data_IF_027153495187
#
_entry.id   IF_027153495187
#
_cell.length_a   1.000
_cell.length_b   1.000
_cell.length_c   1.000
_cell.angle_alpha   90.00
_cell.angle_beta   90.00
_cell.angle_gamma   90.00
#
_symmetry.space_group_name_H-M   'P 1'
#
loop_
_entity.id
_entity.type
_entity.pdbx_description
1 polymer ?
#
# COMPACT_ATOMS: atom_id res chain seq x y z
N UNK A 1 9.10 8.75 -16.51
CA UNK A 1 9.38 9.80 -16.45
C UNK A 1 10.81 10.26 -17.42
N UNK A 2 11.03 10.33 -18.99
CA UNK A 2 11.99 10.25 -19.86
C UNK A 2 12.38 12.24 -19.74
N UNK A 3 12.75 12.35 -19.02
CA UNK A 3 13.99 13.50 -18.82
C UNK A 3 15.15 13.57 -19.96
N UNK A 4 15.26 12.09 -20.70
CA UNK A 4 16.00 11.81 -22.05
C UNK A 4 15.07 11.89 -23.29
N UNK A 5 14.74 13.40 -23.14
CA UNK A 5 14.10 13.67 -24.69
C UNK A 5 14.99 14.54 -25.36
N UNK A 6 16.48 14.59 -24.84
CA UNK A 6 17.45 15.77 -25.52
C UNK A 6 17.25 17.15 -25.26
N UNK A 7 16.18 17.40 -24.93
CA UNK A 7 15.51 18.73 -24.15
C UNK A 7 15.96 19.13 -23.34
N UNK A 8 16.59 18.37 -22.13
CA UNK A 8 16.79 18.73 -21.07
C UNK A 8 18.34 18.88 -20.79
N UNK A 9 18.63 19.65 -20.45
CA UNK A 9 20.60 19.72 -20.07
C UNK A 9 20.79 19.13 -18.43
N UNK A 10 21.73 17.87 -18.77
CA UNK A 10 22.09 16.77 -17.69
C UNK A 10 22.24 17.90 -16.71
N UNK A 11 22.75 19.09 -16.38
CA UNK A 11 22.82 19.98 -15.30
C UNK A 11 21.51 20.42 -14.28
N UNK A 12 20.29 20.30 -15.17
CA UNK A 12 19.13 20.47 -14.56
C UNK A 12 17.76 19.41 -14.80
N UNK A 13 18.59 18.30 -14.89
CA UNK A 13 17.26 17.21 -15.29
C UNK A 13 17.36 16.51 -13.67
N UNK A 14 18.07 16.29 -12.26
CA UNK A 14 17.48 16.23 -11.38
C UNK A 14 16.47 16.70 -10.43
N UNK A 15 16.94 17.93 -11.11
CA UNK A 15 16.30 19.08 -10.24
C UNK A 15 14.84 19.50 -10.93
N UNK A 16 14.07 19.46 -11.89
CA UNK A 16 13.23 19.49 -12.63
C UNK A 16 12.91 18.19 -12.45
N UNK A 17 12.70 16.80 -12.08
CA UNK A 17 12.32 15.63 -11.74
C UNK A 17 11.94 15.93 -10.42
N UNK A 18 12.66 16.95 -9.60
CA UNK A 18 12.15 17.07 -8.09
C UNK A 18 10.99 18.02 -8.17
N UNK A 19 10.75 18.42 -8.87
CA UNK A 19 10.07 19.62 -9.15
C UNK A 19 8.99 19.27 -10.13
N UNK A 20 8.65 17.73 -10.88
CA UNK A 20 7.51 17.59 -11.60
C UNK A 20 6.87 16.16 -10.83
N UNK A 21 5.73 16.47 -11.17
CA UNK A 21 4.58 15.57 -10.31
C UNK A 21 4.76 14.02 -11.37
N UNK A 22 4.47 12.98 -10.67
CA UNK A 22 4.00 11.72 -11.78
C UNK A 22 3.74 11.89 -12.93
N UNK A 23 3.03 13.00 -13.71
CA UNK A 23 2.62 12.97 -15.26
C UNK A 23 3.71 13.85 -15.64
N UNK A 24 4.72 14.39 -15.16
CA UNK A 24 5.88 15.04 -15.99
C UNK A 24 5.56 16.75 -15.57
N UNK A 25 4.24 17.32 -15.14
CA UNK A 25 4.01 18.77 -14.62
C UNK A 25 4.41 19.13 -13.55
N UNK A 26 4.97 20.68 -13.57
CA UNK A 26 5.07 21.16 -12.62
C UNK A 26 4.08 20.59 -11.15
N UNK A 27 5.18 20.87 -9.87
CA UNK A 27 4.42 20.61 -8.98
C UNK A 27 3.59 22.14 -8.39
N UNK A 28 2.48 21.67 -7.69
CA UNK A 28 2.02 23.01 -7.34
C UNK A 28 2.35 22.92 -5.53
N UNK A 29 2.60 22.39 -5.44
CA UNK A 29 3.54 22.18 -3.85
C UNK A 29 4.68 21.91 -3.36
N UNK A 30 5.57 21.54 -1.96
CA UNK A 30 6.57 21.18 -2.09
C UNK A 30 6.47 19.92 -1.06
N UNK A 31 5.29 19.17 -1.03
CA UNK A 31 4.69 18.37 0.45
C UNK A 31 5.57 16.95 0.07
N UNK A 32 5.81 16.15 0.72
CA UNK A 32 6.79 14.88 0.39
C UNK A 32 5.77 13.94 1.13
N UNK A 33 5.51 12.93 1.20
CA UNK A 33 4.91 11.96 1.98
C UNK A 33 6.36 11.49 3.18
N UNK A 34 5.43 11.26 3.84
CA UNK A 34 6.63 11.14 5.48
C UNK A 34 6.98 12.13 6.11
N UNK A 35 6.78 13.87 5.65
CA UNK A 35 6.82 14.89 6.15
C UNK A 35 5.63 14.89 7.05
N UNK A 36 6.40 15.61 8.34
CA UNK A 36 5.31 15.98 9.66
C UNK A 36 4.59 17.26 9.42
N UNK A 37 4.71 18.16 8.21
CA UNK A 37 3.60 18.96 7.40
C UNK A 37 2.75 18.25 7.04
N UNK A 38 1.63 19.37 7.18
CA UNK A 38 -0.08 19.27 6.92
C UNK A 38 0.24 18.92 4.89
N UNK A 39 -0.60 17.81 4.49
CA UNK A 39 -0.36 17.68 3.45
C UNK A 39 -1.36 18.81 3.10
N UNK A 40 -0.92 19.29 1.61
CA UNK A 40 -1.69 20.62 0.94
C UNK A 40 -2.84 20.24 0.16
N UNK A 41 -3.26 19.25 0.09
CA UNK A 41 -4.95 18.70 -0.02
C UNK A 41 -5.49 18.41 0.91
N UNK A 42 -5.92 19.59 1.62
CA UNK A 42 -7.06 19.06 2.20
C UNK A 42 -8.25 18.18 1.72
N UNK A 43 -9.02 17.26 1.65
CA UNK A 43 -9.74 16.42 0.74
C UNK A 43 -11.04 17.55 1.22
N UNK A 44 -10.86 18.29 0.81
CA UNK A 44 -12.15 19.89 0.85
C UNK A 44 -12.79 19.57 -0.74
N UNK A 45 -13.50 18.36 -1.30
CA UNK A 45 -14.31 18.46 -2.53
C UNK A 45 -15.11 19.83 -2.26
N UNK A 46 -14.49 20.56 -3.75
CA UNK A 46 -15.21 21.89 -3.41
C UNK A 46 -16.61 21.89 -3.64
N UNK A 47 -17.33 22.64 -2.91
CA UNK A 47 -18.79 22.50 -2.94
C UNK A 47 -18.97 23.03 -4.86
N UNK A 48 -18.86 22.14 -5.35
CA UNK A 48 -20.04 22.53 -6.43
C UNK A 48 -19.95 23.54 -7.38
N UNK A 49 -18.93 23.09 -8.03
CA UNK A 49 -19.66 23.67 -9.54
C UNK A 49 -19.85 23.04 -10.54
N UNK A 50 -20.99 22.77 -10.79
CA UNK A 50 -21.40 21.68 -11.95
C UNK A 50 -20.39 21.87 -13.38
N UNK A 51 -19.70 20.99 -13.63
CA UNK A 51 -18.66 21.22 -14.71
C UNK A 51 -19.04 19.85 -15.57
N UNK A 52 -19.14 20.06 -17.10
CA UNK A 52 -19.53 19.18 -17.63
C UNK A 52 -18.90 17.97 -17.57
N UNK A 53 -19.20 16.52 -17.03
CA UNK A 53 -18.32 15.62 -16.50
C UNK A 53 -17.86 15.21 -17.48
N UNK A 54 -17.14 14.49 -18.22
CA UNK A 54 -16.76 13.69 -19.13
C UNK A 54 -16.45 12.30 -18.65
N UNK A 55 -16.84 12.20 -17.13
CA UNK A 55 -17.19 11.19 -16.74
C UNK A 55 -18.39 10.31 -16.41
N UNK A 56 -19.59 11.32 -16.88
CA UNK A 56 -21.16 10.91 -16.77
C UNK A 56 -21.26 9.27 -17.27
N UNK A 57 -20.56 9.23 -18.73
CA UNK A 57 -20.89 7.67 -19.22
C UNK A 57 -20.38 6.98 -18.35
N UNK A 58 -19.16 6.97 -17.20
CA UNK A 58 -18.75 6.34 -16.62
C UNK A 58 -19.32 6.01 -15.24
N UNK A 59 -19.95 7.34 -14.82
CA UNK A 59 -20.98 7.27 -13.78
C UNK A 59 -22.12 6.28 -14.04
N UNK A 60 -23.05 7.05 -14.85
CA UNK A 60 -23.88 5.92 -15.52
C UNK A 60 -23.74 4.07 -15.55
N UNK A 61 -22.68 3.81 -16.32
CA UNK A 61 -21.95 2.18 -16.49
C UNK A 61 -22.12 1.59 -14.68
N UNK A 62 -21.58 2.65 -13.64
CA UNK A 62 -21.31 1.96 -12.42
C UNK A 62 -22.33 2.02 -11.60
N UNK A 63 -23.95 2.63 -11.57
CA UNK A 63 -25.15 3.19 -11.41
C UNK A 63 -25.45 1.81 -11.90
N UNK A 64 -25.36 1.57 -13.30
CA UNK A 64 -25.38 0.00 -13.96
C UNK A 64 -25.45 -1.63 -13.24
N UNK A 65 -24.34 -1.47 -12.44
CA UNK A 65 -23.56 -2.31 -12.20
C UNK A 65 -22.69 -2.92 -13.24
N UNK A 66 -22.66 -2.12 -14.57
CA UNK A 66 -21.43 -2.99 -15.75
C UNK A 66 -19.81 -2.48 -15.06
N UNK A 67 -19.51 -3.13 -16.09
CA UNK A 67 -17.85 -3.02 -15.96
C UNK A 67 -16.99 -2.02 -16.18
N UNK A 68 -15.87 -1.87 -15.70
CA UNK A 68 -15.35 -0.23 -16.68
C UNK A 68 -14.15 -0.99 -17.60
N UNK A 69 -13.94 -0.09 -18.90
CA UNK A 69 -13.17 -0.40 -19.35
C UNK A 69 -11.87 -0.26 -18.95
N UNK A 70 -10.70 -0.80 -19.86
CA UNK A 70 -9.03 -0.06 -19.45
C UNK A 70 -9.39 1.30 -19.70
N UNK A 71 -10.12 2.03 -20.86
CA UNK A 71 -10.26 3.38 -20.97
C UNK A 71 -10.62 4.51 -19.82
N UNK A 72 -11.91 3.91 -19.89
CA UNK A 72 -12.88 4.19 -18.25
C UNK A 72 -12.04 4.49 -17.14
N UNK A 73 -10.94 3.50 -16.81
CA UNK A 73 -10.40 3.46 -15.75
C UNK A 73 -9.15 4.82 -15.99
N UNK A 74 -8.20 4.47 -17.10
CA UNK A 74 -7.15 5.50 -17.41
C UNK A 74 -8.31 7.30 -17.65
N UNK A 75 -8.69 7.35 -17.64
CA UNK A 75 -9.22 8.84 -17.86
C UNK A 75 -9.99 9.10 -16.55
N UNK A 76 -10.28 8.13 -15.53
CA UNK A 76 -10.22 8.40 -14.31
C UNK A 76 -9.08 8.90 -13.48
N UNK A 77 -7.62 8.30 -14.09
CA UNK A 77 -6.72 8.30 -13.45
C UNK A 77 -5.78 9.44 -14.01
N UNK A 78 -6.37 9.77 -14.69
CA UNK A 78 -5.86 11.46 -15.46
C UNK A 78 -6.80 12.37 -15.11
N UNK A 79 -7.81 12.53 -14.48
CA UNK A 79 -8.60 13.45 -13.80
C UNK A 79 -7.91 14.67 -13.03
N UNK A 80 -8.26 15.96 -12.67
CA UNK A 80 -7.41 16.55 -12.32
C UNK A 80 -8.30 17.76 -12.19
N UNK A 81 -7.99 18.57 -10.98
CA UNK A 81 -8.99 20.24 -10.34
C UNK A 81 -10.15 19.67 -10.09
N UNK A 82 -11.40 19.91 -10.81
CA UNK A 82 -12.75 20.02 -10.67
C UNK A 82 -13.29 18.46 -10.77
N UNK A 83 -12.66 18.14 -11.82
CA UNK A 83 -13.11 16.81 -11.75
C UNK A 83 -12.39 15.41 -11.17
N UNK A 84 -11.33 15.75 -10.68
CA UNK A 84 -10.46 15.11 -9.94
C UNK A 84 -11.81 15.26 -8.40
N UNK A 85 -12.44 15.69 -8.04
CA UNK A 85 -13.18 16.30 -6.70
C UNK A 85 -14.17 15.75 -7.07
N UNK A 86 -14.97 15.92 -8.66
CA UNK A 86 -16.01 14.76 -8.59
C UNK A 86 -15.81 13.30 -8.47
N UNK A 87 -14.44 12.70 -8.84
CA UNK A 87 -14.21 11.24 -8.73
C UNK A 87 -13.94 11.05 -7.16
N UNK A 88 -13.49 11.78 -6.22
CA UNK A 88 -13.72 11.60 -4.92
C UNK A 88 -14.62 11.55 -4.43
N UNK A 89 -15.70 12.52 -4.99
CA UNK A 89 -17.54 12.44 -4.33
C UNK A 89 -18.15 10.98 -4.79
N UNK A 90 -18.41 10.96 -5.73
CA UNK A 90 -18.80 9.91 -6.27
C UNK A 90 -18.06 8.94 -5.56
N UNK A 91 -16.69 8.48 -5.34
CA UNK A 91 -16.23 7.25 -4.78
C UNK A 91 -16.74 7.35 -3.32
N UNK A 92 -16.91 8.32 -2.86
CA UNK A 92 -17.30 8.09 -1.40
C UNK A 92 -18.45 8.20 -1.25
N UNK A 93 -20.06 8.65 -2.06
CA UNK A 93 -21.22 8.19 -2.52
C UNK A 93 -21.12 7.08 -2.49
N UNK A 94 -20.64 6.33 -3.51
CA UNK A 94 -20.36 4.84 -3.85
C UNK A 94 -20.13 4.01 -2.73
N UNK A 95 -19.38 4.51 -1.68
CA UNK A 95 -18.59 3.77 -1.09
C UNK A 95 -19.71 3.85 0.67
N UNK A 96 -19.87 4.89 0.80
CA UNK A 96 -21.44 5.26 1.31
C UNK A 96 -22.68 4.36 1.32
N UNK A 97 -22.83 3.97 -0.13
CA UNK A 97 -23.95 3.36 -0.63
C UNK A 97 -23.71 1.55 -0.48
N UNK A 98 -22.36 1.59 -0.48
CA UNK A 98 -22.08 0.17 -0.46
C UNK A 98 -21.53 -0.85 1.16
N UNK A 99 -21.38 0.47 1.98
CA UNK A 99 -20.75 -0.22 2.93
C UNK A 99 -21.18 1.26 4.76
N UNK A 100 -21.80 2.28 4.33
CA UNK A 100 -22.51 2.69 4.92
C UNK A 100 -21.42 3.65 5.76
N UNK A 101 -21.55 4.21 6.64
CA UNK A 101 -20.91 5.77 7.19
C UNK A 101 -19.69 4.63 8.65
N UNK A 102 -19.80 3.35 9.00
CA UNK A 102 -19.03 2.73 9.85
C UNK A 102 -17.88 2.80 9.59
N UNK A 103 -16.90 3.13 10.28
CA UNK A 103 -15.27 3.19 9.83
C UNK A 103 -15.05 1.88 10.60
N UNK A 104 -14.66 1.11 10.20
CA UNK A 104 -14.11 0.04 11.17
C UNK A 104 -12.09 -0.11 11.36
N UNK A 105 -11.61 -0.78 12.30
CA UNK A 105 -10.18 -0.51 12.10
C UNK A 105 -9.93 -2.38 12.79
N UNK A 106 -8.92 -2.73 12.69
CA UNK A 106 -7.94 -3.98 12.96
C UNK A 106 -6.80 -3.45 13.92
N UNK A 107 -6.47 -3.86 15.11
CA UNK A 107 -5.66 -4.37 15.97
C UNK A 107 -4.57 -5.52 15.13
N UNK A 108 -3.64 -5.12 14.36
CA UNK A 108 -2.85 -5.94 14.20
C UNK A 108 -1.47 -5.88 14.79
N UNK A 109 -1.02 -7.09 14.64
CA UNK A 109 0.47 -7.34 14.59
C UNK A 109 1.31 -7.60 13.69
N UNK A 110 2.11 -7.10 13.12
CA UNK A 110 3.09 -7.13 12.39
C UNK A 110 4.34 -7.78 12.77
N UNK A 111 4.40 -8.84 12.06
CA UNK A 111 5.96 -9.64 12.63
C UNK A 111 6.76 -10.24 11.20
N UNK A 112 7.60 -9.70 11.06
CA UNK A 112 8.81 -9.82 10.07
C UNK A 112 9.72 -10.73 10.83
N UNK A 113 9.29 -11.85 10.22
CA UNK A 113 10.09 -13.38 10.30
C UNK A 113 11.07 -14.12 9.84
N UNK A 114 11.83 -12.76 9.06
CA UNK A 114 12.96 -12.71 7.86
C UNK A 114 13.09 -11.47 7.28
N UNK A 115 14.23 -11.21 6.68
CA UNK A 115 14.55 -10.14 6.22
C UNK A 115 15.50 -10.62 4.69
N UNK A 116 15.74 -12.01 5.09
CA UNK A 116 16.08 -12.43 3.93
C UNK A 116 14.88 -12.50 2.78
N UNK A 117 15.87 -12.28 1.30
CA UNK A 117 14.63 -12.62 0.36
C UNK A 117 15.92 -13.25 -1.13
N UNK A 118 15.26 -14.08 -1.61
CA UNK A 118 15.89 -14.04 -2.88
C UNK A 118 15.44 -13.41 -3.72
N UNK A 119 14.86 -12.80 -3.90
CA UNK A 119 14.82 -11.45 -4.74
C UNK A 119 15.20 -9.99 -4.55
N UNK A 120 15.24 -9.38 -6.16
CA UNK A 120 15.95 -8.18 -5.80
C UNK A 120 15.12 -7.12 -6.63
N UNK A 121 13.96 -7.03 -6.01
CA UNK A 121 12.99 -5.92 -6.41
C UNK A 121 13.26 -4.42 -5.72
N UNK A 122 13.76 -3.70 -6.83
CA UNK A 122 14.12 -2.12 -6.65
C UNK A 122 13.39 -0.94 -5.75
N UNK A 123 12.51 -1.53 -5.26
CA UNK A 123 11.37 -0.70 -4.21
C UNK A 123 11.25 -1.28 -2.78
N UNK A 124 11.73 -2.38 -2.78
CA UNK A 124 11.24 -3.28 -1.43
C UNK A 124 12.94 -3.23 -0.89
N UNK A 125 12.42 -3.01 0.98
CA UNK A 125 13.43 -2.97 1.97
C UNK A 125 14.10 -4.30 2.24
N UNK A 126 13.61 -5.18 2.07
CA UNK A 126 13.80 -6.59 1.76
C UNK A 126 14.76 -7.28 1.16
N UNK A 127 14.46 -6.65 -0.40
CA UNK A 127 15.08 -6.74 -1.52
C UNK A 127 16.80 -6.69 -1.57
N UNK A 128 17.22 -7.16 -0.98
CA UNK A 128 18.99 -6.64 -1.37
C UNK A 128 19.65 -7.76 -1.42
N UNK A 129 20.70 -8.17 -2.19
CA UNK A 129 21.78 -9.18 -2.10
C UNK A 129 22.49 -8.85 -0.72
N UNK A 130 22.67 -10.16 -0.34
CA UNK A 130 24.05 -10.58 0.79
C UNK A 130 25.00 -9.73 0.92
N UNK A 131 25.30 -8.51 0.36
CA UNK A 131 26.69 -7.92 -0.19
C UNK A 131 27.18 -6.54 0.24
N UNK A 132 25.75 -5.52 -0.08
CA UNK A 132 26.29 -4.30 0.35
C UNK A 132 26.16 -4.35 1.98
N UNK A 133 27.27 -4.11 2.39
CA UNK A 133 27.87 -3.50 3.97
C UNK A 133 27.86 -2.10 3.95
N UNK A 134 27.32 -1.59 5.34
CA UNK A 134 27.47 -0.08 5.57
C UNK A 134 26.25 0.32 6.20
N UNK A 135 25.28 0.08 5.78
CA UNK A 135 23.69 0.72 6.36
C UNK A 135 23.10 -0.49 6.27
N UNK A 136 23.20 -0.91 7.10
CA UNK A 136 21.88 -2.04 7.02
C UNK A 136 21.56 -2.90 8.36
N UNK A 137 20.38 -3.50 8.93
CA UNK A 137 20.05 -4.31 9.95
C UNK A 137 21.25 -5.92 8.97
N UNK A 138 21.31 -6.51 10.26
CA UNK A 138 21.90 -7.89 9.94
C UNK A 138 20.52 -8.95 9.59
N UNK A 139 21.25 -9.79 8.47
CA UNK A 139 20.39 -10.80 7.71
C UNK A 139 19.79 -11.67 9.07
N UNK A 140 18.36 -11.73 9.54
CA UNK A 140 18.22 -12.36 10.52
C UNK A 140 16.92 -13.56 9.83
N UNK A 141 16.71 -14.51 10.78
CA UNK A 141 15.56 -15.35 10.96
C UNK A 141 15.10 -15.43 12.29
N UNK A 142 13.65 -15.14 12.19
CA UNK A 142 13.17 -15.32 14.25
C UNK A 142 13.20 -16.66 14.59
N UNK A 143 13.72 -16.82 15.41
CA UNK A 143 13.10 -18.36 16.04
C UNK A 143 11.85 -18.49 16.33
N UNK A 144 10.99 -19.63 16.42
CA UNK A 144 9.41 -19.39 16.15
C UNK A 144 9.11 -19.21 17.95
N UNK A 145 9.98 -19.65 19.07
CA UNK A 145 9.41 -18.72 19.88
C UNK A 145 9.54 -16.94 20.33
N UNK A 146 10.38 -17.18 19.34
CA UNK A 146 10.09 -15.19 19.63
C UNK A 146 8.70 -14.66 18.60
N UNK A 147 8.00 -15.77 17.62
CA UNK A 147 7.39 -15.32 17.08
C UNK A 147 6.22 -15.85 17.76
N UNK A 148 5.74 -16.71 18.37
CA UNK A 148 5.28 -16.73 19.62
C UNK A 148 5.05 -15.93 20.20
N UNK A 149 6.09 -15.51 21.08
CA UNK A 149 5.88 -14.63 22.25
C UNK A 149 5.52 -13.36 21.73
N UNK A 150 5.68 -12.64 20.73
CA UNK A 150 5.25 -11.65 19.90
C UNK A 150 4.05 -11.44 20.02
N UNK A 151 3.07 -12.80 19.22
CA UNK A 151 1.98 -12.88 19.20
C UNK A 151 0.80 -12.85 20.33
N UNK A 152 1.61 -13.67 21.39
CA UNK A 152 1.33 -13.45 23.19
C UNK A 152 0.74 -12.07 23.33
N UNK A 153 2.03 -11.26 23.22
CA UNK A 153 2.08 -10.15 23.84
C UNK A 153 1.32 -8.97 22.42
N UNK A 154 0.90 -9.16 21.46
CA UNK A 154 -0.35 -9.09 20.59
C UNK A 154 -1.41 -8.89 21.05
N UNK A 155 -1.75 -10.33 21.39
CA UNK A 155 -3.11 -10.56 22.15
C UNK A 155 -3.47 -10.09 23.06
N UNK A 156 -2.52 -10.11 24.39
CA UNK A 156 -2.54 -9.36 25.68
C UNK A 156 -2.78 -7.89 25.36
N UNK A 157 -2.56 -7.12 24.40
CA UNK A 157 -2.38 -5.86 24.27
C UNK A 157 -3.80 -5.95 22.96
N UNK A 158 -4.58 -6.62 22.80
CA UNK A 158 -6.16 -6.69 22.09
C UNK A 158 -5.81 -6.48 20.57
N UNK A 159 -4.70 -6.98 20.13
CA UNK A 159 -4.49 -7.40 18.78
C UNK A 159 -5.55 -8.67 18.38
N UNK A 160 -6.32 -8.80 17.49
CA UNK A 160 -7.57 -9.05 16.88
C UNK A 160 -7.14 -10.18 15.48
N UNK A 161 -5.42 -9.55 14.93
CA UNK A 161 -4.93 -10.41 14.14
C UNK A 161 -3.40 -9.99 14.25
N UNK A 162 -2.84 -11.14 13.76
CA UNK A 162 -1.10 -11.28 13.30
C UNK A 162 -0.59 -11.50 11.88
N UNK A 163 0.13 -10.56 11.76
CA UNK A 163 0.66 -10.80 10.01
C UNK A 163 1.89 -11.31 10.09
N UNK A 164 2.45 -12.28 9.32
CA UNK A 164 3.52 -12.69 9.32
C UNK A 164 3.67 -12.37 8.17
N UNK A 165 5.07 -11.31 7.41
CA UNK A 165 5.55 -10.68 6.33
C UNK A 165 6.77 -11.23 6.82
N UNK A 166 7.69 -11.16 5.50
CA UNK A 166 8.93 -11.84 5.14
C UNK A 166 9.64 -12.02 4.22
N UNK A 167 10.80 -11.51 4.37
CA UNK A 167 11.65 -12.77 2.58
C UNK A 167 11.09 -13.31 1.83
N UNK A 168 11.01 -13.65 0.76
CA UNK A 168 11.24 -14.94 0.18
C UNK A 168 12.65 -15.89 0.45
N UNK A 169 12.42 -16.27 1.53
CA UNK A 169 13.57 -17.27 2.16
C UNK A 169 13.88 -18.59 1.57
N UNK A 170 15.09 -18.64 0.72
CA UNK A 170 14.89 -20.30 -0.03
C UNK A 170 15.20 -21.44 0.94
N UNK A 171 15.07 -21.64 1.86
CA UNK A 171 15.03 -22.82 2.77
C UNK A 171 13.61 -22.89 3.48
N UNK A 172 12.56 -22.09 3.07
CA UNK A 172 11.25 -21.82 3.18
C UNK A 172 10.42 -22.23 2.22
N UNK A 173 9.62 -23.69 2.57
CA UNK A 173 8.76 -24.25 1.13
C UNK A 173 7.05 -24.30 2.35
N UNK A 174 6.36 -23.93 1.53
CA UNK A 174 5.27 -24.29 1.88
C UNK A 174 4.77 -25.12 2.59
N UNK A 175 5.29 -26.36 2.80
CA UNK A 175 5.53 -27.32 4.00
C UNK A 175 5.89 -27.03 4.81
N UNK A 176 7.24 -26.57 5.20
CA UNK A 176 8.15 -26.29 6.43
C UNK A 176 7.67 -25.06 7.24
N UNK A 177 7.20 -24.10 6.34
CA UNK A 177 6.72 -22.85 6.92
C UNK A 177 5.50 -22.90 7.82
N UNK A 178 4.31 -24.04 7.11
CA UNK A 178 2.93 -24.45 7.44
C UNK A 178 3.21 -25.01 8.83
N UNK A 179 4.15 -26.14 8.89
CA UNK A 179 4.15 -27.34 9.89
C UNK A 179 5.13 -26.49 11.27
N UNK A 180 6.24 -25.56 11.24
CA UNK A 180 6.45 -24.94 11.78
C UNK A 180 5.55 -23.83 12.85
N UNK A 181 4.61 -23.14 12.10
CA UNK A 181 4.06 -22.47 12.68
C UNK A 181 2.33 -23.02 13.57
N UNK A 182 2.43 -24.29 12.45
CA UNK A 182 1.29 -25.19 13.35
C UNK A 182 1.85 -25.76 14.01
N UNK A 183 2.92 -26.33 14.26
CA UNK A 183 3.51 -27.60 15.60
C UNK A 183 3.57 -26.57 16.81
N UNK A 184 3.68 -25.39 16.96
CA UNK A 184 3.88 -25.13 18.03
C UNK A 184 2.88 -24.30 18.70
N UNK A 185 2.14 -24.87 19.59
CA UNK A 185 0.36 -24.71 20.22
C UNK A 185 0.24 -23.66 20.02
N UNK A 186 0.56 -22.35 19.56
CA UNK A 186 -0.19 -20.66 19.37
C UNK A 186 -1.64 -21.03 18.80
N UNK A 187 -1.61 -21.70 17.45
CA UNK A 187 -2.80 -21.98 16.66
C UNK A 187 -4.07 -22.61 17.39
N UNK A 188 -3.48 -24.04 18.21
CA UNK A 188 -4.55 -24.61 18.51
C UNK A 188 -4.97 -24.89 19.92
N UNK A 189 -4.67 -24.27 21.02
CA UNK A 189 -4.51 -24.15 22.50
C UNK A 189 -5.49 -23.38 22.60
N UNK A 190 -5.84 -22.05 22.22
CA UNK A 190 -6.50 -20.82 22.98
C UNK A 190 -7.40 -19.95 22.15
N UNK A 191 -7.26 -20.47 20.25
CA UNK A 191 -7.97 -19.62 19.50
C UNK A 191 -8.86 -20.14 18.94
N UNK A 192 -10.09 -19.85 19.24
CA UNK A 192 -11.50 -20.05 18.40
C UNK A 192 -11.79 -19.34 16.36
N UNK A 193 -10.92 -19.18 15.87
CA UNK A 193 -10.79 -18.78 14.94
C UNK A 193 -9.03 -19.48 14.37
N UNK A 194 -9.94 -20.01 12.78
CA UNK A 194 -8.48 -20.08 11.95
C UNK A 194 -7.36 -18.52 11.92
N UNK A 195 -6.11 -19.30 12.61
CA UNK A 195 -5.17 -17.87 11.31
C UNK A 195 -5.19 -17.83 10.36
N UNK A 196 -5.92 -16.97 9.65
CA UNK A 196 -5.62 -16.79 8.50
C UNK A 196 -4.44 -16.19 7.89
N UNK A 197 -3.38 -17.46 7.63
CA UNK A 197 -2.45 -17.54 6.93
C UNK A 197 -2.68 -17.32 5.77
N UNK A 198 -3.05 -15.75 5.33
CA UNK A 198 -2.84 -15.30 3.73
C UNK A 198 -0.85 -15.37 3.22
N UNK A 199 -0.76 -16.03 2.31
CA UNK A 199 0.36 -16.64 1.67
C UNK A 199 0.64 -15.07 0.48
#
# INVERSE_FOLDING_TARGET
>A
MAVDSGWVSSAIADNLVQHSDGSGMARSDNWMPGELTKAPFAINCSKGTQVRSHFRQIEIRVEKGLNLSGADVVQLFNARGSEFDQVCQFADDLRRSVVGDTVTYVVNRNINYTNICTYRCGFCAFSKGSTLKGLRDKAYVLDLTEIVRRSEEAWERGATEVCLQGGIHPEFTGGNLSRNLQSDSVCTARYAHPCILTA
#
